data_IF_883590913243
#
_entry.id   IF_883590913243
#
_cell.length_a   1.000
_cell.length_b   1.000
_cell.length_c   1.000
_cell.angle_alpha   90.00
_cell.angle_beta   90.00
_cell.angle_gamma   90.00
#
_symmetry.space_group_name_H-M   'P 1'
#
loop_
_entity.id
_entity.type
_entity.pdbx_description
1 polymer ?
#
# COMPACT_ATOMS: atom_id res chain seq x y z
N UNK A 1 17.46 45.82 20.41
CA UNK A 1 17.93 45.29 19.60
C UNK A 1 17.75 43.40 19.86
N UNK A 2 17.01 43.09 19.40
CA UNK A 2 16.07 41.54 19.69
C UNK A 2 17.83 40.32 19.48
N UNK A 3 17.20 39.44 20.93
CA UNK A 3 18.19 38.46 20.92
C UNK A 3 18.83 37.64 19.78
N UNK A 4 18.34 37.69 18.61
CA UNK A 4 18.26 37.28 17.07
C UNK A 4 19.20 37.81 16.00
N UNK A 5 20.17 39.06 16.66
CA UNK A 5 20.57 39.54 15.80
C UNK A 5 22.31 39.45 16.39
N UNK A 6 21.91 39.06 18.01
CA UNK A 6 23.26 39.05 18.87
C UNK A 6 23.79 37.38 18.20
N UNK A 7 23.08 36.55 18.06
CA UNK A 7 23.26 35.40 17.84
C UNK A 7 24.12 35.26 16.57
N UNK A 8 23.61 36.25 15.09
CA UNK A 8 24.10 35.80 13.58
C UNK A 8 25.53 36.60 13.76
N UNK A 9 25.65 37.52 14.77
CA UNK A 9 27.07 38.46 14.77
C UNK A 9 28.05 37.77 15.57
N UNK A 10 27.68 36.95 16.57
CA UNK A 10 28.75 35.45 17.07
C UNK A 10 29.53 34.63 16.03
N UNK A 11 28.16 34.06 15.23
CA UNK A 11 28.94 33.25 14.27
C UNK A 11 29.60 33.94 13.06
N UNK A 12 29.87 35.17 12.52
CA UNK A 12 30.81 35.97 11.31
C UNK A 12 29.46 35.84 10.15
N UNK A 13 28.40 35.70 10.50
CA UNK A 13 27.22 35.62 9.02
C UNK A 13 26.14 36.92 9.29
N UNK A 14 26.34 37.42 8.16
CA UNK A 14 25.97 38.51 7.96
C UNK A 14 24.62 38.86 7.08
N UNK A 15 24.47 37.48 7.05
CA UNK A 15 22.97 37.40 5.66
C UNK A 15 22.12 36.23 6.53
N UNK A 16 20.62 36.83 6.25
CA UNK A 16 19.19 36.09 7.07
C UNK A 16 19.76 34.33 6.38
N UNK A 17 19.64 34.52 5.26
CA UNK A 17 19.56 33.23 4.11
C UNK A 17 20.93 32.35 4.46
N UNK A 18 21.77 33.02 4.50
CA UNK A 18 22.96 31.92 5.30
C UNK A 18 22.90 30.98 6.66
N UNK A 19 22.26 31.69 7.30
CA UNK A 19 21.71 31.19 8.94
C UNK A 19 20.82 30.12 9.10
N UNK A 20 19.88 29.69 7.68
CA UNK A 20 18.78 29.17 7.77
C UNK A 20 19.66 27.88 6.89
N UNK A 21 20.21 28.17 6.07
CA UNK A 21 21.43 27.01 5.44
C UNK A 21 22.13 26.72 6.08
N UNK A 22 22.26 27.15 7.29
CA UNK A 22 23.41 26.53 8.13
C UNK A 22 22.69 25.78 9.07
N UNK A 23 21.59 25.91 9.81
CA UNK A 23 20.50 25.69 10.72
C UNK A 23 19.72 24.03 9.79
N UNK A 24 19.87 24.05 8.75
CA UNK A 24 19.37 22.74 7.67
C UNK A 24 20.25 21.55 7.58
N UNK A 25 21.92 22.18 7.59
CA UNK A 25 23.00 21.49 7.42
C UNK A 25 23.56 21.04 8.94
N UNK A 26 23.09 21.57 10.37
CA UNK A 26 22.69 20.95 11.50
C UNK A 26 21.81 19.59 11.84
N UNK A 27 20.92 19.78 11.35
CA UNK A 27 19.74 19.27 11.07
C UNK A 27 20.00 17.81 10.22
N UNK A 28 20.71 17.95 9.34
CA UNK A 28 21.08 16.61 8.53
C UNK A 28 22.53 16.20 9.05
N UNK A 29 23.02 16.75 9.96
CA UNK A 29 24.23 15.55 10.58
C UNK A 29 23.63 14.97 12.17
N UNK A 30 22.90 15.86 12.31
CA UNK A 30 21.58 14.90 13.50
C UNK A 30 21.23 13.68 13.35
N UNK A 31 20.32 13.40 11.77
CA UNK A 31 19.93 12.27 11.47
C UNK A 31 20.87 10.90 11.15
N UNK A 32 22.01 11.74 11.44
CA UNK A 32 23.28 10.22 11.16
C UNK A 32 23.59 9.34 12.14
N UNK A 33 22.67 9.30 13.33
CA UNK A 33 22.43 8.08 14.58
C UNK A 33 21.71 8.15 15.18
N UNK A 34 20.81 7.93 14.16
CA UNK A 34 19.89 6.77 15.02
C UNK A 34 18.93 6.06 13.66
N UNK A 35 19.73 5.05 12.81
CA UNK A 35 19.84 4.19 11.94
C UNK A 35 19.99 2.95 12.26
N UNK A 36 19.86 2.23 12.56
CA UNK A 36 19.95 0.44 13.03
C UNK A 36 19.34 -0.32 13.56
N UNK A 37 17.99 -0.90 13.43
CA UNK A 37 18.71 -2.20 13.14
C UNK A 37 17.03 -2.61 12.64
N UNK A 38 16.33 -2.71 11.38
CA UNK A 38 16.76 -3.32 10.18
C UNK A 38 15.99 -3.27 8.94
N UNK A 39 16.97 -2.71 8.33
CA UNK A 39 16.60 -2.63 6.45
C UNK A 39 17.62 -3.54 5.89
N UNK A 40 17.70 -4.54 5.45
CA UNK A 40 18.69 -5.73 4.77
C UNK A 40 17.71 -6.56 4.47
N UNK A 41 17.49 -7.80 3.58
CA UNK A 41 17.75 -7.20 2.62
C UNK A 41 16.73 -6.97 1.04
N UNK A 42 16.40 -6.21 0.46
CA UNK A 42 16.12 -5.91 -1.10
C UNK A 42 17.19 -6.60 -1.79
N UNK A 43 17.23 -7.55 -2.63
CA UNK A 43 17.40 -7.90 -3.98
C UNK A 43 17.10 -7.29 -5.29
N UNK A 44 18.65 -6.79 -5.72
CA UNK A 44 18.61 -5.69 -6.98
C UNK A 44 17.48 -6.24 -8.08
N UNK A 45 16.49 -7.21 -7.83
CA UNK A 45 16.21 -7.58 -8.86
C UNK A 45 14.52 -6.98 -9.03
N UNK A 46 14.31 -6.24 -7.56
CA UNK A 46 12.65 -6.32 -7.54
C UNK A 46 12.40 -4.96 -7.70
N UNK A 47 13.04 -4.36 -8.39
CA UNK A 47 12.81 -2.69 -8.53
C UNK A 47 11.99 -2.28 -9.67
N UNK A 48 11.24 -3.24 -10.76
CA UNK A 48 10.69 -3.00 -11.84
C UNK A 48 9.40 -3.10 -12.17
N UNK A 49 9.03 -4.15 -11.18
CA UNK A 49 7.72 -4.55 -10.91
C UNK A 49 6.80 -4.07 -10.04
N UNK A 50 5.40 -3.89 -10.42
CA UNK A 50 4.37 -3.25 -9.55
C UNK A 50 4.54 -4.04 -8.22
N UNK A 51 4.49 -3.84 -7.14
CA UNK A 51 4.27 -4.44 -6.03
C UNK A 51 3.40 -5.61 -5.96
N UNK A 52 2.09 -5.36 -6.51
CA UNK A 52 1.40 -6.81 -6.68
C UNK A 52 1.42 -7.51 -7.33
N UNK A 53 2.54 -7.85 -7.85
CA UNK A 53 3.37 -8.89 -9.00
C UNK A 53 4.22 -9.73 -8.54
N UNK A 54 4.81 -9.20 -7.07
CA UNK A 54 5.95 -9.77 -6.39
C UNK A 54 5.28 -11.38 -5.48
N UNK A 55 6.29 -11.96 -5.69
CA UNK A 55 6.09 -13.30 -5.21
C UNK A 55 5.74 -13.09 -3.52
N UNK A 56 6.62 -12.41 -2.68
CA UNK A 56 6.57 -12.09 -1.75
C UNK A 56 5.10 -11.32 -1.24
N UNK A 57 4.34 -10.82 -1.84
CA UNK A 57 2.91 -10.08 -1.70
C UNK A 57 2.04 -10.90 -1.93
N UNK A 58 2.25 -12.14 -2.73
CA UNK A 58 1.24 -12.96 -3.20
C UNK A 58 1.13 -14.33 -2.11
N UNK A 59 2.61 -14.67 -1.63
CA UNK A 59 2.41 -15.35 -0.78
C UNK A 59 2.29 -14.77 0.56
N UNK A 60 2.09 -13.76 1.32
CA UNK A 60 1.34 -12.54 2.02
C UNK A 60 -0.07 -12.75 2.17
N UNK A 61 -0.23 -12.91 0.86
CA UNK A 61 -2.12 -12.63 0.51
C UNK A 61 -2.88 -14.07 0.54
N UNK A 62 -2.14 -14.98 0.11
CA UNK A 62 -2.06 -16.67 0.11
C UNK A 62 -2.55 -16.38 1.93
N UNK A 63 -1.26 -16.61 2.64
CA UNK A 63 -1.09 -16.39 4.20
C UNK A 63 -2.28 -15.98 4.50
N UNK A 64 -2.50 -14.71 4.67
CA UNK A 64 -3.93 -13.90 4.88
C UNK A 64 -5.34 -14.73 4.76
N UNK A 65 -5.44 -15.44 3.73
CA UNK A 65 -6.53 -16.20 3.39
C UNK A 65 -6.63 -17.75 4.17
N UNK A 66 -5.52 -18.12 4.25
CA UNK A 66 -5.42 -19.33 5.26
C UNK A 66 -5.39 -19.15 6.54
N UNK A 67 -4.47 -17.98 7.48
CA UNK A 67 -4.81 -17.92 8.50
C UNK A 67 -6.02 -17.00 8.72
N UNK A 68 -6.62 -16.48 8.43
CA UNK A 68 -7.84 -15.69 8.99
C UNK A 68 -8.98 -15.71 7.84
N UNK A 69 -9.81 -16.96 7.48
CA UNK A 69 -10.62 -17.01 6.39
C UNK A 69 -12.15 -16.57 6.62
N UNK A 70 -12.28 -15.97 7.77
CA UNK A 70 -13.41 -15.74 8.02
C UNK A 70 -13.28 -14.05 7.56
N UNK A 71 -12.46 -13.21 7.49
CA UNK A 71 -12.24 -12.37 7.35
C UNK A 71 -11.70 -11.34 6.19
N UNK A 72 -10.70 -12.56 5.47
CA UNK A 72 -9.79 -12.47 4.25
C UNK A 72 -10.63 -13.25 3.36
N UNK A 73 -11.37 -13.42 1.96
CA UNK A 73 -11.89 -14.19 0.97
C UNK A 73 -11.65 -13.55 -0.44
N UNK A 74 -10.76 -14.49 -1.22
CA UNK A 74 -10.42 -14.32 -2.48
C UNK A 74 -11.65 -13.26 -3.57
N UNK A 75 -12.66 -13.90 -3.15
CA UNK A 75 -13.94 -13.52 -4.26
C UNK A 75 -15.07 -12.71 -3.41
N UNK A 76 -15.25 -12.59 -2.03
CA UNK A 76 -16.17 -11.91 -0.86
C UNK A 76 -15.36 -11.02 -0.08
N UNK A 77 -14.78 -9.89 -0.63
CA UNK A 77 -13.93 -9.22 0.26
C UNK A 77 -14.76 -7.96 0.85
N UNK A 78 -14.50 -8.56 2.13
CA UNK A 78 -15.48 -7.20 3.45
C UNK A 78 -14.61 -6.25 3.53
N UNK A 79 -15.58 -5.13 3.82
CA UNK A 79 -14.95 -4.05 4.62
C UNK A 79 -13.88 -4.58 5.95
N UNK A 80 -12.33 -3.73 5.97
CA UNK A 80 -11.61 -4.39 6.90
C UNK A 80 -11.79 -3.43 7.98
N UNK A 81 -11.69 -3.95 9.59
CA UNK A 81 -11.45 -3.15 10.62
C UNK A 81 -10.39 -1.72 10.36
N UNK A 82 -11.14 -0.78 11.03
CA UNK A 82 -9.63 -0.27 11.05
C UNK A 82 -8.25 -0.18 11.80
N UNK A 83 -6.78 -0.14 11.29
CA UNK A 83 -5.96 -0.55 12.09
C UNK A 83 -5.63 -2.00 12.37
N UNK A 84 -6.60 -2.92 11.31
CA UNK A 84 -6.12 -4.67 11.05
C UNK A 84 -4.69 -5.08 11.00
N UNK A 85 -3.97 -4.09 10.59
CA UNK A 85 -2.61 -3.94 10.38
C UNK A 85 -1.78 -4.63 11.56
N UNK A 86 -2.05 -3.66 12.56
CA UNK A 86 -1.70 -3.93 14.00
C UNK A 86 -1.80 -5.58 14.35
N UNK A 87 -3.27 -5.43 14.31
CA UNK A 87 -3.94 -6.86 14.60
C UNK A 87 -2.87 -8.15 14.36
N UNK A 88 -2.76 -8.03 13.21
CA UNK A 88 -2.07 -9.09 12.08
C UNK A 88 -0.78 -9.10 13.20
N UNK A 89 0.16 -7.88 13.50
CA UNK A 89 1.46 -8.27 13.75
C UNK A 89 1.38 -8.64 14.79
N UNK A 90 0.58 -9.00 16.10
CA UNK A 90 0.72 -9.10 17.38
C UNK A 90 0.49 -10.62 17.17
N UNK A 91 -0.93 -11.12 16.05
CA UNK A 91 -1.10 -12.48 16.07
C UNK A 91 0.58 -13.44 15.67
N UNK A 92 1.24 -12.44 14.59
CA UNK A 92 2.19 -12.45 14.07
C UNK A 92 3.55 -12.74 14.80
N UNK A 93 3.87 -11.66 16.12
CA UNK A 93 4.54 -12.08 17.15
C UNK A 93 4.31 -13.55 18.04
N UNK A 94 3.13 -13.31 18.31
CA UNK A 94 2.76 -14.61 18.77
C UNK A 94 2.80 -16.07 18.68
N UNK A 95 2.83 -16.02 17.35
CA UNK A 95 2.80 -17.19 16.60
C UNK A 95 4.38 -18.24 16.56
N UNK A 96 4.30 -18.97 17.10
CA UNK A 96 5.17 -20.02 17.40
C UNK A 96 6.25 -20.63 16.42
N UNK A 97 5.79 -20.34 14.81
CA UNK A 97 6.08 -20.95 13.80
C UNK A 97 6.71 -19.82 13.03
N UNK A 98 8.28 -19.04 12.92
CA UNK A 98 8.46 -18.03 12.35
C UNK A 98 9.20 -18.90 11.26
N UNK A 99 9.29 -20.00 10.62
CA UNK A 99 9.65 -20.25 9.38
C UNK A 99 8.61 -19.70 8.11
N UNK A 100 7.62 -19.72 8.21
CA UNK A 100 6.77 -19.71 7.03
C UNK A 100 5.89 -18.28 7.23
N UNK A 101 6.32 -17.42 7.82
CA UNK A 101 5.72 -16.22 8.25
C UNK A 101 6.32 -15.17 7.36
N UNK A 102 5.31 -14.69 6.60
CA UNK A 102 5.45 -12.97 5.95
C UNK A 102 5.86 -12.13 6.73
N UNK A 103 6.84 -11.51 5.68
CA UNK A 103 7.70 -10.47 6.47
C UNK A 103 6.28 -9.08 6.70
N UNK A 104 6.45 -8.57 7.64
CA UNK A 104 5.60 -7.41 8.25
C UNK A 104 5.84 -6.23 6.55
N UNK A 105 6.49 -5.88 5.94
CA UNK A 105 6.14 -5.33 4.55
C UNK A 105 5.67 -5.75 3.73
N UNK A 106 6.05 -7.24 3.73
CA UNK A 106 4.92 -7.83 2.41
C UNK A 106 3.28 -8.08 3.01
N UNK A 107 3.06 -8.14 4.18
CA UNK A 107 2.05 -7.77 4.69
C UNK A 107 1.12 -6.47 4.57
N UNK A 108 1.96 -5.71 4.67
CA UNK A 108 1.23 -3.66 4.34
C UNK A 108 1.34 -3.73 2.89
N UNK A 109 2.22 -4.33 2.24
CA UNK A 109 1.58 -4.21 0.21
C UNK A 109 0.62 -5.42 -0.01
N UNK A 110 0.54 -6.47 1.10
CA UNK A 110 -0.68 -7.30 0.88
C UNK A 110 -2.03 -6.84 1.01
N UNK A 111 -1.83 -6.30 2.01
CA UNK A 111 -3.07 -5.23 2.85
C UNK A 111 -3.42 -3.94 1.35
N UNK A 112 -2.39 -3.29 1.30
CA UNK A 112 -3.01 -2.47 -0.32
C UNK A 112 -3.18 -2.90 -1.33
N UNK A 113 -3.09 -4.23 -1.67
CA UNK A 113 -3.77 -4.91 -2.48
C UNK A 113 -4.40 -5.00 -2.61
N UNK A 114 -4.44 -5.58 -0.85
CA UNK A 114 -6.83 -6.19 -0.89
C UNK A 114 -7.65 -5.54 -0.76
N UNK A 115 -7.37 -3.90 -0.25
CA UNK A 115 -8.07 -2.47 -0.08
C UNK A 115 -8.08 -2.30 -1.55
N UNK A 116 -7.58 -1.87 -2.84
CA UNK A 116 -7.33 -1.56 -3.85
C UNK A 116 -7.89 -2.33 -4.88
N UNK A 117 -8.59 -3.32 -4.28
CA UNK A 117 -9.07 -4.52 -5.35
C UNK A 117 -10.58 -3.88 -5.45
N UNK A 118 -11.23 -4.06 -6.94
CA UNK A 118 -12.68 -3.77 -7.28
C UNK A 118 -13.15 -4.61 -6.48
N UNK A 119 -13.00 -5.93 -5.99
CA UNK A 119 -14.31 -6.13 -4.64
C UNK A 119 -14.43 -5.84 -4.02
N UNK A 120 -13.24 -5.38 -2.87
CA UNK A 120 -13.06 -4.34 -2.08
C UNK A 120 -13.57 -3.61 -2.08
N UNK A 121 -13.46 -2.55 -3.17
CA UNK A 121 -14.03 -1.34 -3.06
C UNK A 121 -15.64 -1.13 -3.44
N UNK A 122 -15.92 -2.07 -4.01
CA UNK A 122 -17.67 -2.80 -4.10
C UNK A 122 -18.17 -2.94 -2.83
N UNK A 123 -17.88 -3.39 -2.12
CA UNK A 123 -18.41 -3.55 -0.58
C UNK A 123 -18.36 -2.54 0.31
N UNK A 124 -17.29 -1.68 -0.14
CA UNK A 124 -17.39 -0.39 0.94
C UNK A 124 -18.66 0.37 0.51
N UNK A 125 -19.51 0.02 1.41
CA UNK A 125 -21.14 0.67 0.94
C UNK A 125 -21.00 1.46 2.87
N UNK A 126 -22.25 2.46 2.42
CA UNK A 126 -22.71 3.02 3.73
C UNK A 126 -23.34 1.78 4.50
N UNK A 127 -22.97 1.98 6.18
CA UNK A 127 -23.36 1.63 6.81
C UNK A 127 -23.11 -0.26 6.46
N UNK A 128 -22.15 -0.29 6.49
CA UNK A 128 -21.61 -1.83 6.37
C UNK A 128 -20.60 -1.95 7.34
N UNK A 129 -21.36 -3.18 8.01
CA UNK A 129 -20.20 -3.51 9.04
C UNK A 129 -18.97 -3.71 8.32
N UNK A 130 -17.67 -3.54 9.88
CA UNK A 130 -16.44 -3.77 9.28
C UNK A 130 -16.07 -5.12 10.25
N UNK A 131 -15.06 -5.87 9.08
CA UNK A 131 -15.15 -7.14 10.09
C UNK A 131 -13.68 -7.17 10.93
N UNK A 132 -13.47 -7.80 11.80
CA UNK A 132 -11.72 -8.08 12.55
C UNK A 132 -11.13 -9.56 11.74
N UNK A 133 -10.44 -9.62 12.52
CA UNK A 133 -9.73 -11.07 12.71
C UNK A 133 -10.78 -12.45 12.72
N UNK A 134 -11.46 -12.13 13.85
CA UNK A 134 -12.02 -13.22 13.90
C UNK A 134 -13.16 -13.55 13.50
N UNK A 135 -13.66 -12.42 12.40
CA UNK A 135 -15.16 -11.97 11.61
C UNK A 135 -16.03 -11.46 12.46
N UNK A 136 -15.96 -11.03 13.20
CA UNK A 136 -16.69 -10.56 14.24
C UNK A 136 -16.80 -8.84 13.26
N UNK A 137 -18.32 -8.10 13.40
CA UNK A 137 -18.68 -6.90 13.10
C UNK A 137 -17.93 -6.11 13.85
N UNK A 138 -17.24 -4.88 14.06
CA UNK A 138 -16.51 -3.77 14.63
C UNK A 138 -17.09 -2.56 14.35
N UNK A 139 -16.67 -1.84 13.54
CA UNK A 139 -17.08 -0.33 12.95
C UNK A 139 -17.81 -0.03 11.47
N UNK A 140 -18.62 0.66 11.42
CA UNK A 140 -19.87 0.63 10.49
C UNK A 140 -19.02 1.74 9.61
N UNK A 141 -18.89 1.66 7.85
CA UNK A 141 -18.87 2.43 7.52
C UNK A 141 -19.50 3.23 7.06
N UNK A 142 -18.49 5.50 7.19
CA UNK A 142 -19.44 5.88 6.90
C UNK A 142 -19.52 6.88 5.78
N UNK A 143 -20.43 7.14 5.62
CA UNK A 143 -21.24 7.52 3.98
C UNK A 143 -19.97 9.04 3.38
N UNK A 144 -18.99 8.99 3.98
CA UNK A 144 -17.60 9.95 3.40
C UNK A 144 -16.75 8.69 2.62
N UNK A 145 -16.87 7.51 3.59
CA UNK A 145 -15.49 6.64 3.03
C UNK A 145 -16.10 6.08 2.08
N UNK A 146 -17.40 5.48 2.20
CA UNK A 146 -18.43 5.09 0.89
C UNK A 146 -18.56 5.46 -0.05
N UNK A 147 -18.19 6.98 -0.32
CA UNK A 147 -18.29 7.97 -0.96
C UNK A 147 -16.66 7.96 -2.18
N UNK A 148 -15.85 7.78 -1.14
CA UNK A 148 -14.37 8.32 -1.45
C UNK A 148 -14.67 6.83 -2.26
N UNK A 149 -14.70 5.41 -1.78
CA UNK A 149 -14.16 4.14 -2.26
C UNK A 149 -15.29 3.91 -3.71
N UNK A 150 -16.83 4.74 -3.98
CA UNK A 150 -17.18 4.82 -5.21
C UNK A 150 -16.55 5.38 -6.14
N UNK A 151 -15.63 6.73 -5.95
CA UNK A 151 -15.02 7.03 -6.78
C UNK A 151 -13.76 6.52 -7.24
N UNK A 152 -13.27 6.34 -6.21
CA UNK A 152 -11.73 5.06 -6.56
C UNK A 152 -12.26 4.18 -8.00
N UNK A 153 -13.39 3.56 -7.58
CA UNK A 153 -14.55 1.95 -7.95
C UNK A 153 -14.30 2.91 -9.33
N UNK A 154 -15.28 4.02 -9.63
CA UNK A 154 -15.86 4.10 -10.98
C UNK A 154 -14.04 4.50 -11.47
N UNK A 155 -13.15 5.16 -11.32
CA UNK A 155 -11.64 5.23 -11.92
C UNK A 155 -11.08 4.18 -12.31
N UNK A 156 -11.18 3.39 -11.85
CA UNK A 156 -10.22 1.55 -11.92
C UNK A 156 -11.54 1.34 -13.19
N UNK A 157 -12.57 1.32 -12.60
CA UNK A 157 -13.77 0.66 -13.61
C UNK A 157 -13.59 1.23 -15.38
N UNK A 158 -12.89 2.04 -15.15
CA UNK A 158 -13.17 3.18 -16.88
C UNK A 158 -11.52 2.09 -17.40
N UNK A 159 -10.79 2.69 -16.27
CA UNK A 159 -9.33 1.68 -16.84
C UNK A 159 -9.50 0.42 -17.49
N UNK A 160 -10.48 -0.14 -16.47
CA UNK A 160 -10.48 -1.68 -16.42
C UNK A 160 -11.46 -2.49 -18.09
N UNK A 161 -12.63 -1.06 -18.47
CA UNK A 161 -13.10 -1.24 -19.72
C UNK A 161 -12.26 -0.92 -21.13
N UNK A 162 -11.37 0.30 -20.85
CA UNK A 162 -10.46 0.31 -21.73
C UNK A 162 -9.58 -0.46 -22.41
N UNK A 163 -8.92 -1.05 -21.02
CA UNK A 163 -8.22 -2.00 -21.61
C UNK A 163 -8.92 -3.54 -22.17
N UNK A 164 -9.97 -3.93 -21.75
CA UNK A 164 -10.50 -4.89 -22.52
C UNK A 164 -10.97 -5.01 -23.64
N UNK A 165 -11.66 -3.57 -24.44
CA UNK A 165 -12.02 -2.97 -25.34
C UNK A 165 -10.88 -3.10 -26.18
N UNK A 166 -9.72 -2.83 -25.86
CA UNK A 166 -8.27 -2.62 -26.56
C UNK A 166 -7.77 -3.87 -27.05
N UNK A 167 -7.87 -4.85 -25.43
CA UNK A 167 -7.45 -6.18 -25.86
C UNK A 167 -8.02 -7.36 -26.75
N UNK A 168 -9.56 -6.49 -26.88
CA UNK A 168 -10.17 -7.62 -28.32
C UNK A 168 -10.93 -7.23 -29.42
N UNK A 169 -10.52 -5.48 -29.66
CA UNK A 169 -9.40 -5.17 -31.24
C UNK A 169 -8.03 -5.33 -31.58
N UNK A 170 -7.50 -5.52 -31.12
CA UNK A 170 -6.01 -6.53 -30.93
C UNK A 170 -6.29 -8.09 -31.17
N UNK A 171 -6.90 -8.45 -30.85
CA UNK A 171 -7.42 -10.19 -30.71
C UNK A 171 -8.36 -10.15 -32.00
N UNK A 172 -9.16 -8.96 -32.06
CA UNK A 172 -10.02 -9.36 -34.05
C UNK A 172 -9.25 -8.87 -34.83
N UNK A 173 -8.22 -8.21 -34.71
CA UNK A 173 -6.71 -8.03 -35.62
C UNK A 173 -6.32 -8.85 -35.95
N UNK A 174 -5.55 -9.99 -34.94
CA UNK A 174 -5.04 -10.93 -35.04
C UNK A 174 -5.55 -12.09 -35.84
N UNK A 175 -6.83 -11.95 -35.64
CA UNK A 175 -7.82 -13.49 -36.32
C UNK A 175 -7.93 -12.74 -37.90
N UNK A 176 -8.17 -11.89 -37.87
CA UNK A 176 -8.33 -10.97 -39.33
C UNK A 176 -7.07 -10.97 -40.05
N UNK A 177 -5.78 -11.05 -39.52
CA UNK A 177 -4.55 -10.78 -40.21
C UNK A 177 -4.31 -12.72 -40.97
N UNK A 178 -4.38 -13.45 -39.54
CA UNK A 178 -4.07 -14.84 -39.26
C UNK A 178 -4.57 -15.54 -40.91
N UNK A 179 -5.75 -14.61 -40.86
CA UNK A 179 -6.93 -15.22 -41.72
C UNK A 179 -6.92 -14.85 -43.65
N UNK A 180 -5.95 -13.54 -43.11
CA UNK A 180 -5.84 -12.93 -44.59
C UNK A 180 -4.37 -13.88 -44.95
N UNK A 181 -3.60 -14.41 -44.42
CA UNK A 181 -2.17 -14.95 -44.56
C UNK A 181 -2.48 -16.23 -44.86
N UNK A 182 -3.48 -17.06 -44.95
CA UNK A 182 -3.51 -18.28 -44.91
C UNK A 182 -4.87 -18.43 -46.28
N UNK A 183 -4.78 -17.59 -47.79
CA UNK A 183 -5.39 -17.35 -48.18
C UNK A 183 -4.82 -16.87 -49.35
#
# INVERSE_FOLDING_TARGET
>A
MTDDQTKRKTLGLRSVPDYIKKLQELKTTAHATEKTQNEETTSKQDVEQPYYKRESVQKALTWLYETFPKCFAPRAQKPLKISITNDIFDHLLNAVDQENLPSKSSIRKALTTYTHNRFYLKECVLDANRIDLDGEPTTVVTAEEAKYAKDIFDRYSAVFKEKKKAKHREKRQEKFNRHSLNR
#
